data_IF_846440964260
#
_entry.id   IF_846440964260
#
_cell.length_a   1.000
_cell.length_b   1.000
_cell.length_c   1.000
_cell.angle_alpha   90.00
_cell.angle_beta   90.00
_cell.angle_gamma   90.00
#
_symmetry.space_group_name_H-M   'P 1'
#
loop_
_entity.id
_entity.type
_entity.pdbx_description
1 polymer ?
#
# COMPACT_ATOMS: atom_id res chain seq x y z
N UNK A 1 -18.04 -13.92 2.11
CA UNK A 1 -16.74 -14.62 2.49
C UNK A 1 -15.75 -13.86 2.81
N UNK A 2 -15.22 -13.64 3.81
CA UNK A 2 -14.34 -12.89 4.95
C UNK A 2 -12.68 -12.82 3.99
N UNK A 3 -12.18 -11.42 3.78
CA UNK A 3 -10.68 -11.73 3.23
C UNK A 3 -9.93 -12.11 4.20
N UNK A 4 -8.60 -12.92 3.63
CA UNK A 4 -8.17 -13.81 4.14
C UNK A 4 -7.04 -12.28 4.69
N UNK A 5 -6.02 -12.42 5.69
CA UNK A 5 -4.72 -11.43 5.94
C UNK A 5 -4.09 -10.70 5.34
N UNK A 6 -3.42 -11.37 4.19
CA UNK A 6 -2.92 -10.47 2.95
C UNK A 6 -3.89 -10.14 2.11
N UNK A 7 -5.11 -10.18 1.88
CA UNK A 7 -6.14 -9.76 1.59
C UNK A 7 -6.33 -7.96 2.42
N UNK A 8 -6.50 -8.36 3.53
CA UNK A 8 -7.05 -7.43 4.50
C UNK A 8 -5.70 -5.99 4.09
N UNK A 9 -4.10 -6.32 3.85
CA UNK A 9 -2.88 -5.54 4.20
C UNK A 9 -3.20 -4.96 3.10
N UNK A 10 -3.28 -5.72 1.43
CA UNK A 10 -3.89 -4.78 0.11
C UNK A 10 -5.15 -3.36 0.73
N UNK A 11 -6.47 -4.25 1.45
CA UNK A 11 -7.12 -3.18 1.50
C UNK A 11 -6.27 -2.09 2.59
N UNK A 12 -5.53 -2.49 3.63
CA UNK A 12 -5.19 -1.25 4.38
C UNK A 12 -4.19 0.07 3.37
N UNK A 13 -3.54 -0.50 2.44
CA UNK A 13 -2.75 0.31 1.58
C UNK A 13 -3.72 1.18 0.60
N UNK A 14 -4.58 0.43 -0.17
CA UNK A 14 -5.90 0.87 -0.98
C UNK A 14 -6.93 1.98 0.20
N UNK A 15 -6.87 1.78 1.08
CA UNK A 15 -7.40 3.22 2.00
C UNK A 15 -6.97 4.32 2.13
N UNK A 16 -5.30 3.85 2.66
CA UNK A 16 -4.16 4.41 3.26
C UNK A 16 -4.29 5.16 2.04
N UNK A 17 -4.16 5.12 1.04
CA UNK A 17 -3.89 6.07 -0.75
C UNK A 17 -4.56 6.96 -0.94
N UNK A 18 -6.53 6.43 -0.99
CA UNK A 18 -7.42 7.20 -1.18
C UNK A 18 -7.20 7.93 0.10
N UNK A 19 -7.08 8.19 1.04
CA UNK A 19 -6.87 9.24 2.19
C UNK A 19 -5.63 10.02 2.03
N UNK A 20 -4.90 9.56 1.27
CA UNK A 20 -3.28 9.93 1.16
C UNK A 20 -3.61 11.02 0.07
N UNK A 21 -4.35 11.05 -0.79
CA UNK A 21 -4.45 11.52 -1.96
C UNK A 21 -5.49 12.55 -1.71
N UNK A 22 -6.29 12.64 -1.18
CA UNK A 22 -6.61 13.78 -0.77
C UNK A 22 -6.41 14.73 0.29
N UNK A 23 -5.70 14.19 0.86
CA UNK A 23 -4.37 15.53 1.59
C UNK A 23 -3.37 16.07 1.17
N UNK A 24 -2.73 15.14 0.14
CA UNK A 24 -1.70 15.77 -0.33
C UNK A 24 -2.67 16.58 -1.25
N UNK A 25 -3.74 16.65 -1.96
CA UNK A 25 -4.67 17.32 -3.06
C UNK A 25 -4.59 18.49 -2.31
N UNK A 26 -5.30 18.42 -1.16
CA UNK A 26 -5.60 19.62 -0.49
C UNK A 26 -4.17 20.85 -0.02
N UNK A 27 -3.44 19.98 0.47
CA UNK A 27 -1.97 20.43 0.77
C UNK A 27 -1.31 21.41 -0.49
N UNK A 28 -1.54 20.64 -1.69
CA UNK A 28 -0.51 20.92 -2.91
C UNK A 28 -1.44 22.26 -3.58
N UNK A 29 -3.23 22.47 -2.96
CA UNK A 29 -3.76 22.94 -3.58
C UNK A 29 -4.32 22.42 -5.47
N UNK A 30 -4.09 21.71 -5.05
CA UNK A 30 -4.76 20.74 -6.41
C UNK A 30 -6.72 20.24 -6.29
N UNK A 31 -7.07 20.37 -7.20
CA UNK A 31 -8.59 20.34 -7.60
C UNK A 31 -8.30 19.22 -7.83
N UNK A 32 -9.02 17.64 -7.20
CA UNK A 32 -9.30 16.30 -6.94
C UNK A 32 -10.39 16.06 -6.96
N UNK A 33 -11.37 15.46 -8.16
CA UNK A 33 -12.68 15.35 -8.37
C UNK A 33 -13.03 14.13 -7.82
N UNK A 34 -12.28 12.74 -8.50
CA UNK A 34 -12.51 11.74 -7.66
C UNK A 34 -11.07 10.79 -7.71
N UNK A 35 -10.82 9.78 -7.02
CA UNK A 35 -10.06 8.61 -6.88
C UNK A 35 -10.22 7.57 -6.98
N UNK A 36 -10.10 6.75 -7.52
CA UNK A 36 -10.17 5.20 -7.46
C UNK A 36 -8.66 4.44 -7.35
N UNK A 37 -8.46 3.52 -6.76
CA UNK A 37 -7.61 2.38 -6.10
C UNK A 37 -7.96 1.38 -6.53
N UNK A 38 -7.16 0.33 -7.58
CA UNK A 38 -6.64 -0.95 -7.70
C UNK A 38 -5.72 -1.29 -7.13
N UNK A 39 -6.01 -2.60 -5.98
CA UNK A 39 -4.85 -3.15 -5.75
C UNK A 39 -4.65 -4.46 -5.79
N UNK A 40 -3.42 -5.13 -6.33
CA UNK A 40 -3.34 -6.43 -5.87
C UNK A 40 -1.68 -6.80 -5.80
N UNK A 41 -1.70 -7.77 -6.13
CA UNK A 41 -0.10 -8.45 -5.11
C UNK A 41 -0.10 -10.00 -5.13
N UNK A 42 1.33 -10.37 -5.61
CA UNK A 42 1.62 -11.92 -5.65
C UNK A 42 2.34 -12.19 -4.13
N UNK A 43 1.82 -13.39 -4.13
CA UNK A 43 2.42 -14.14 -2.78
C UNK A 43 2.73 -15.48 -3.52
N UNK A 44 3.91 -16.15 -3.06
CA UNK A 44 4.37 -17.85 -2.99
C UNK A 44 4.38 -18.22 -1.58
N UNK A 45 2.91 -19.26 -1.42
CA UNK A 45 2.64 -19.59 -0.36
C UNK A 45 3.85 -20.49 -0.07
N UNK A 46 4.84 -21.57 -1.03
CA UNK A 46 6.29 -21.90 -0.09
C UNK A 46 7.01 -21.47 0.74
N UNK A 47 6.85 -19.80 0.50
CA UNK A 47 7.73 -19.35 1.75
C UNK A 47 6.71 -19.26 2.87
N UNK A 48 5.53 -18.97 2.82
CA UNK A 48 4.44 -19.31 4.02
C UNK A 48 4.52 -20.56 4.82
N UNK A 49 4.54 -21.46 4.17
CA UNK A 49 4.89 -23.26 4.58
C UNK A 49 5.99 -23.41 4.63
N UNK A 50 6.78 -22.55 4.35
CA UNK A 50 8.47 -23.31 4.78
C UNK A 50 8.86 -24.36 3.93
N UNK A 51 8.26 -24.24 2.57
CA UNK A 51 8.97 -24.98 2.07
C UNK A 51 10.33 -25.13 1.01
N UNK A 52 10.10 -23.62 0.91
CA UNK A 52 11.21 -23.24 0.29
C UNK A 52 11.97 -22.09 0.94
N UNK A 53 13.44 -22.00 1.54
CA UNK A 53 13.75 -20.80 2.69
C UNK A 53 14.37 -19.80 2.02
N UNK A 54 14.14 -19.96 0.25
CA UNK A 54 14.98 -18.83 -0.26
C UNK A 54 13.61 -17.77 -0.77
N UNK A 55 12.21 -18.61 -0.76
CA UNK A 55 11.25 -17.89 -0.74
C UNK A 55 10.28 -17.22 0.35
N UNK A 56 10.34 -15.66 0.08
CA UNK A 56 9.96 -14.76 1.00
C UNK A 56 8.41 -15.44 1.53
N UNK A 57 8.25 -14.97 3.29
CA UNK A 57 7.08 -15.29 3.25
C UNK A 57 5.71 -14.48 2.88
N UNK A 58 6.32 -13.38 2.61
CA UNK A 58 5.12 -11.80 1.58
C UNK A 58 5.31 -11.96 0.90
N UNK A 59 4.69 -10.44 0.05
CA UNK A 59 4.52 -10.64 -1.14
C UNK A 59 5.88 -10.51 -1.58
N UNK A 60 5.81 -10.80 -3.32
CA UNK A 60 6.86 -10.59 -4.04
C UNK A 60 6.68 -9.58 -5.04
N UNK A 61 5.40 -8.93 -5.45
CA UNK A 61 5.16 -7.66 -5.97
C UNK A 61 3.52 -7.52 -5.42
N UNK A 62 3.47 -6.11 -5.79
CA UNK A 62 2.69 -5.46 -5.16
C UNK A 62 2.37 -4.34 -6.16
N UNK A 63 0.79 -4.22 -6.74
CA UNK A 63 0.90 -3.21 -7.83
C UNK A 63 -0.36 -2.05 -7.64
N UNK A 64 -0.42 -0.97 -7.42
CA UNK A 64 -1.17 0.31 -7.42
C UNK A 64 -1.62 0.50 -8.07
N UNK A 65 -2.76 0.15 -8.77
CA UNK A 65 -3.28 1.31 -10.13
C UNK A 65 -4.26 2.47 -9.77
N UNK A 66 -3.51 3.46 -9.82
CA UNK A 66 -4.55 4.81 -9.16
C UNK A 66 -4.96 5.51 -10.62
N UNK A 67 -6.30 5.74 -10.92
CA UNK A 67 -7.22 6.37 -11.37
C UNK A 67 -7.62 8.06 -10.66
N UNK A 68 -7.16 9.47 -11.23
CA UNK A 68 -7.50 10.38 -11.00
C UNK A 68 -8.16 11.16 -11.99
N UNK A 69 -9.32 11.92 -11.28
CA UNK A 69 -10.10 12.69 -12.47
C UNK A 69 -10.17 14.25 -11.81
N UNK A 70 -9.90 15.13 -12.68
CA UNK A 70 -10.36 16.23 -12.61
C UNK A 70 -9.54 17.89 -13.15
N UNK A 71 -10.24 18.92 -13.17
CA UNK A 71 -8.96 19.70 -14.12
C UNK A 71 -7.91 19.92 -14.47
N UNK A 72 -7.18 19.48 -13.48
CA UNK A 72 -5.40 19.67 -13.23
C UNK A 72 -4.83 19.09 -14.45
N UNK A 73 -4.04 19.85 -14.80
CA UNK A 73 -3.13 19.34 -16.07
C UNK A 73 -2.29 17.94 -15.62
N UNK A 74 -2.05 17.11 -16.70
CA UNK A 74 -1.45 15.49 -16.28
C UNK A 74 0.23 15.29 -15.14
N UNK A 75 0.67 16.96 -15.96
CA UNK A 75 1.81 17.21 -14.48
C UNK A 75 1.52 17.51 -12.92
N UNK A 76 0.78 17.95 -12.88
CA UNK A 76 0.06 18.44 -11.92
C UNK A 76 -0.51 16.82 -10.84
N UNK A 77 -1.20 15.99 -11.96
CA UNK A 77 -1.59 14.78 -10.81
C UNK A 77 -0.05 13.99 -10.85
N UNK A 78 0.87 14.28 -11.67
CA UNK A 78 1.91 13.64 -11.08
C UNK A 78 2.86 14.02 -9.90
N UNK A 79 2.65 15.39 -9.85
CA UNK A 79 3.46 16.11 -8.82
C UNK A 79 2.70 15.49 -7.62
N UNK A 80 1.03 15.58 -7.44
CA UNK A 80 0.17 14.97 -6.61
C UNK A 80 0.52 13.82 -6.23
N UNK A 81 0.96 12.21 -7.03
CA UNK A 81 1.12 11.02 -7.18
C UNK A 81 2.50 10.80 -5.99
N UNK A 82 3.43 11.60 -6.57
CA UNK A 82 5.07 11.94 -6.22
C UNK A 82 5.17 11.60 -4.53
N UNK A 83 4.24 13.08 -4.38
CA UNK A 83 3.89 13.86 -2.99
C UNK A 83 3.18 12.46 -2.31
N UNK A 84 2.32 11.45 -2.53
CA UNK A 84 1.51 10.63 -2.09
C UNK A 84 2.37 9.35 -1.81
N UNK A 85 3.11 8.74 -3.12
CA UNK A 85 3.94 7.93 -2.45
C UNK A 85 5.30 8.05 -1.35
N UNK A 86 5.77 9.08 -1.28
CA UNK A 86 6.30 9.56 -0.51
C UNK A 86 5.66 10.12 0.99
N UNK A 87 5.20 10.38 1.16
CA UNK A 87 4.34 10.40 2.35
C UNK A 87 3.22 9.07 3.23
N UNK A 88 2.94 8.29 2.29
CA UNK A 88 1.77 7.04 2.80
C UNK A 88 2.15 6.73 3.56
N UNK A 89 1.65 6.28 5.08
CA UNK A 89 2.03 5.37 5.91
C UNK A 89 2.25 3.90 5.85
N UNK A 90 0.88 3.34 4.54
CA UNK A 90 1.29 2.36 4.77
C UNK A 90 1.92 1.60 3.61
N UNK A 91 2.36 2.48 2.57
CA UNK A 91 2.89 2.20 1.70
C UNK A 91 4.65 1.97 1.93
N UNK A 92 5.07 3.02 3.02
CA UNK A 92 6.56 2.90 3.31
C UNK A 92 6.44 1.41 4.22
N UNK A 93 5.55 1.28 5.06
CA UNK A 93 5.28 0.12 5.33
C UNK A 93 6.19 -1.13 4.43
N UNK A 94 4.85 -1.09 3.30
CA UNK A 94 5.20 -2.66 2.25
C UNK A 94 6.54 -2.16 1.60
N UNK A 95 6.92 -0.90 1.43
CA UNK A 95 8.27 -0.77 1.13
C UNK A 95 9.66 -0.72 1.91
N UNK A 96 9.85 -0.41 3.06
CA UNK A 96 10.60 -0.34 3.79
C UNK A 96 10.25 -1.35 4.99
N UNK A 97 11.48 -1.87 5.58
CA UNK A 97 11.74 -2.87 6.65
C UNK A 97 11.54 -1.80 7.77
N UNK A 98 10.70 -2.85 8.66
CA UNK A 98 10.47 -1.84 10.21
C UNK A 98 11.11 -2.38 11.12
N UNK A 99 11.31 -2.22 12.34
CA UNK A 99 11.81 -3.22 13.31
C UNK A 99 10.47 -3.51 14.25
N UNK A 100 10.81 -4.92 14.23
CA UNK A 100 9.76 -5.74 14.65
C UNK A 100 10.00 -6.82 16.05
N UNK A 101 9.57 -6.39 17.25
CA UNK A 101 9.98 -7.43 18.11
C UNK A 101 9.02 -8.34 18.67
N UNK A 102 9.41 -9.51 18.70
CA UNK A 102 8.47 -10.26 19.05
C UNK A 102 9.10 -10.89 20.36
N UNK A 103 7.80 -10.52 21.89
CA UNK A 103 7.86 -10.71 23.32
C UNK A 103 7.30 -12.30 23.79
N UNK A 104 7.81 -13.19 23.53
CA UNK A 104 7.15 -14.97 23.85
C UNK A 104 6.66 -14.62 25.77
N UNK A 105 6.03 -13.96 26.20
CA UNK A 105 5.16 -13.81 27.66
C UNK A 105 4.80 -14.52 28.26
N UNK A 106 4.52 -16.30 27.60
CA UNK A 106 4.11 -17.51 28.36
C UNK A 106 4.50 -18.51 27.15
N UNK A 107 4.97 -19.74 27.91
CA UNK A 107 5.30 -20.74 26.91
C UNK A 107 5.61 -22.02 27.73
N UNK A 108 4.59 -22.31 28.60
CA UNK A 108 4.69 -23.21 29.56
C UNK A 108 3.02 -24.35 29.23
#
# INVERSE_FOLDING_TARGET
MAANPVEYALAALGSCQAITYRVWAAQLGIRLDKVEIAIDGDIDLRGFFGINDRIRAGFNAVRVHVNLSGPETPARYEELAAAVDAHCPVLDLFRNPVSVERKLVSAA
#
